data_IF_344700145926
#
_entry.id   IF_344700145926
#
_cell.length_a   1.000
_cell.length_b   1.000
_cell.length_c   1.000
_cell.angle_alpha   90.00
_cell.angle_beta   90.00
_cell.angle_gamma   90.00
#
_symmetry.space_group_name_H-M   'P 1'
#
loop_
_entity.id
_entity.type
_entity.pdbx_description
1 polymer ?
#
# COMPACT_ATOMS: atom_id res chain seq x y z
N UNK A 1 -42.74 7.45 -5.42
CA UNK A 1 -42.53 8.12 -4.61
C UNK A 1 -40.46 7.23 -4.20
N UNK A 2 -39.93 7.91 -4.69
CA UNK A 2 -38.34 7.03 -4.85
C UNK A 2 -37.64 7.46 -3.83
N UNK A 3 -37.20 6.58 -2.77
CA UNK A 3 -36.68 6.54 -1.53
C UNK A 3 -35.18 6.54 -2.30
N UNK A 4 -34.81 7.68 -2.47
CA UNK A 4 -33.16 7.62 -1.65
C UNK A 4 -32.53 7.40 -0.77
N UNK A 5 -31.61 6.05 -0.74
CA UNK A 5 -31.10 5.84 0.39
C UNK A 5 -29.55 6.73 0.05
N UNK A 6 -29.42 8.01 1.02
CA UNK A 6 -27.98 8.66 0.89
C UNK A 6 -26.67 7.69 2.00
N UNK A 7 -26.47 7.31 1.39
CA UNK A 7 -25.19 6.34 2.65
C UNK A 7 -24.55 7.57 3.13
N UNK A 8 -23.92 7.19 4.20
CA UNK A 8 -23.48 8.33 4.78
C UNK A 8 -21.57 8.35 4.55
N UNK A 9 -21.30 9.80 4.13
CA UNK A 9 -19.79 9.83 4.30
C UNK A 9 -18.73 9.17 5.42
N UNK A 10 -18.22 8.42 5.01
CA UNK A 10 -17.40 8.03 5.80
C UNK A 10 -16.30 9.67 6.89
N UNK A 11 -16.90 8.87 7.85
CA UNK A 11 -16.48 10.37 8.71
C UNK A 11 -15.12 10.03 9.02
N UNK A 12 -14.43 10.68 8.41
CA UNK A 12 -12.97 10.85 9.04
C UNK A 12 -11.49 9.12 8.88
N UNK A 13 -11.24 8.79 7.94
CA UNK A 13 -10.15 7.96 8.07
C UNK A 13 -9.48 7.86 8.92
N UNK A 14 -9.45 6.84 9.85
CA UNK A 14 -8.10 6.67 10.71
C UNK A 14 -7.11 6.97 10.78
N UNK A 15 -6.12 7.54 11.54
CA UNK A 15 -5.05 8.23 11.46
C UNK A 15 -4.43 7.06 10.65
N UNK A 16 -3.27 7.44 9.68
CA UNK A 16 -2.52 6.30 9.19
C UNK A 16 -1.77 5.69 9.91
N UNK A 17 -1.49 4.51 10.10
CA UNK A 17 -1.11 3.80 11.20
C UNK A 17 0.49 4.24 11.05
N UNK A 18 1.27 5.06 12.13
CA UNK A 18 2.94 4.61 12.13
C UNK A 18 3.48 3.66 11.99
N UNK A 19 4.11 3.87 10.52
CA UNK A 19 5.04 2.54 10.19
C UNK A 19 5.99 2.47 11.48
N UNK A 20 6.63 1.11 11.53
CA UNK A 20 7.40 0.86 12.90
C UNK A 20 8.53 -0.14 12.31
N UNK A 21 9.96 0.54 12.07
CA UNK A 21 10.75 -0.21 11.36
C UNK A 21 11.86 -0.97 12.43
N UNK A 22 11.88 -2.38 13.04
CA UNK A 22 13.19 -2.67 13.08
C UNK A 22 14.81 -3.22 13.16
N UNK A 23 15.53 -2.01 13.21
CA UNK A 23 16.92 -2.72 12.18
C UNK A 23 17.55 -3.18 13.80
N UNK A 24 18.63 -4.24 13.83
CA UNK A 24 19.43 -4.23 14.99
C UNK A 24 18.42 -4.21 16.29
N UNK A 25 17.41 -4.43 16.33
CA UNK A 25 16.85 -4.54 17.82
C UNK A 25 16.59 -2.80 18.34
N UNK A 26 16.99 -2.22 17.28
CA UNK A 26 16.04 -0.26 17.55
C UNK A 26 14.81 -0.50 16.93
N UNK A 27 13.98 -0.01 17.29
CA UNK A 27 12.59 0.38 16.93
C UNK A 27 12.17 2.00 16.58
N UNK A 28 12.45 2.23 15.30
CA UNK A 28 11.98 3.80 14.59
C UNK A 28 10.88 4.06 14.21
N UNK A 29 10.27 5.30 14.88
CA UNK A 29 9.03 5.40 14.24
C UNK A 29 9.33 6.51 12.96
N UNK A 30 8.45 5.71 11.59
CA UNK A 30 8.78 6.17 10.49
C UNK A 30 7.52 7.30 10.23
N UNK A 31 7.79 8.57 10.00
CA UNK A 31 6.61 9.71 9.77
C UNK A 31 6.58 9.51 8.28
N UNK A 32 7.48 8.44 7.86
CA UNK A 32 6.98 8.82 6.33
C UNK A 32 5.91 8.82 5.48
N UNK A 33 5.25 9.40 4.99
CA UNK A 33 4.32 8.63 4.13
C UNK A 33 4.26 7.76 3.50
N UNK A 34 3.18 6.67 3.49
CA UNK A 34 3.21 5.45 2.39
C UNK A 34 4.03 5.65 1.04
N UNK A 35 4.94 5.08 0.44
CA UNK A 35 5.38 5.21 -0.97
C UNK A 35 3.85 4.93 -1.21
N UNK A 36 3.97 6.30 -2.28
CA UNK A 36 2.84 6.46 -3.59
C UNK A 36 3.49 5.68 -4.90
N UNK A 37 2.22 5.15 -5.98
CA UNK A 37 3.06 4.20 -7.05
C UNK A 37 3.32 5.30 -7.92
N UNK A 38 4.85 5.29 -8.60
CA UNK A 38 5.78 5.35 -9.25
C UNK A 38 5.84 4.52 -10.40
N UNK A 39 5.12 5.21 -11.71
CA UNK A 39 4.67 4.60 -12.55
C UNK A 39 5.81 3.84 -13.44
N UNK A 40 6.58 4.52 -13.44
CA UNK A 40 8.04 3.98 -13.93
C UNK A 40 8.75 3.10 -13.07
N UNK A 41 8.90 2.90 -11.83
CA UNK A 41 9.18 2.17 -10.69
C UNK A 41 8.40 0.56 -10.65
N UNK A 42 7.36 1.15 -10.08
CA UNK A 42 6.34 0.18 -10.23
C UNK A 42 5.95 -0.71 -11.42
N UNK A 43 6.39 -0.32 -12.96
CA UNK A 43 6.38 -1.12 -13.75
C UNK A 43 7.37 -1.94 -13.94
N UNK A 44 8.83 -1.81 -13.65
CA UNK A 44 10.05 -2.48 -13.69
C UNK A 44 9.73 -3.37 -12.64
N UNK A 45 9.07 -3.24 -11.76
CA UNK A 45 8.92 -4.46 -10.79
C UNK A 45 7.71 -5.24 -11.04
N UNK A 46 6.66 -5.03 -11.78
CA UNK A 46 5.98 -5.73 -12.03
C UNK A 46 6.28 -7.00 -12.86
N UNK A 47 7.45 -6.41 -14.18
CA UNK A 47 7.62 -6.66 -15.01
C UNK A 47 9.12 -7.93 -14.09
N UNK A 48 9.64 -7.53 -13.42
CA UNK A 48 10.82 -8.52 -12.49
C UNK A 48 9.80 -9.81 -11.83
N UNK A 49 8.42 -9.61 -10.65
CA UNK A 49 7.46 -10.39 -10.96
C UNK A 49 6.75 -11.07 -11.31
N UNK A 50 6.84 -10.72 -12.78
CA UNK A 50 5.89 -11.94 -14.28
C UNK A 50 6.94 -12.70 -14.43
N UNK A 51 8.57 -12.26 -14.55
CA UNK A 51 9.74 -12.98 -14.90
C UNK A 51 10.22 -14.03 -13.54
N UNK A 52 10.10 -13.90 -12.86
CA UNK A 52 10.10 -14.92 -11.46
C UNK A 52 8.72 -16.18 -11.52
N UNK A 53 7.67 -15.63 -11.40
CA UNK A 53 6.57 -16.32 -11.91
C UNK A 53 6.30 -17.17 -12.98
N UNK A 54 7.07 -16.93 -14.20
CA UNK A 54 6.54 -17.56 -15.32
C UNK A 54 7.85 -18.80 -15.16
N UNK A 55 9.44 -18.53 -14.25
CA UNK A 55 10.20 -19.52 -13.92
C UNK A 55 10.30 -20.39 -13.01
N UNK A 56 9.10 -19.73 -12.41
CA UNK A 56 8.91 -20.90 -10.85
C UNK A 56 8.40 -22.25 -11.22
N UNK A 57 7.29 -22.28 -12.70
CA UNK A 57 6.96 -23.96 -13.06
C UNK A 57 8.49 -24.66 -13.50
N UNK A 58 9.36 -25.11 -12.81
CA UNK A 58 9.99 -26.36 -13.15
C UNK A 58 10.89 -27.28 -12.43
#
# INVERSE_FOLDING_TARGET
>A
MMNAHVAPFPTRRPSPPIHQSTIDGDVYDEDLPPELFDEDEDREDLVTYLHIAEHVED
#
